data_IF_164750485673
#
_entry.id   IF_164750485673
#
_cell.length_a   1.000
_cell.length_b   1.000
_cell.length_c   1.000
_cell.angle_alpha   90.00
_cell.angle_beta   90.00
_cell.angle_gamma   90.00
#
_symmetry.space_group_name_H-M   'P 1'
#
loop_
_entity.id
_entity.type
_entity.pdbx_description
1 polymer ?
#
# COMPACT_ATOMS: atom_id res chain seq x y z
N UNK A 1 -34.50 7.58 -12.21
CA UNK A 1 -34.04 7.75 -10.90
C UNK A 1 -32.51 7.65 -11.12
N UNK A 2 -31.91 8.35 -11.22
CA UNK A 2 -30.32 8.78 -11.17
C UNK A 2 -29.70 7.20 -10.76
N UNK A 3 -29.37 6.17 -11.44
CA UNK A 3 -28.22 4.65 -10.86
C UNK A 3 -26.77 5.96 -11.28
N UNK A 4 -25.88 6.55 -9.63
CA UNK A 4 -25.10 6.85 -9.47
C UNK A 4 -24.25 5.50 -9.68
N UNK A 5 -23.53 5.30 -11.27
CA UNK A 5 -22.83 4.13 -11.12
C UNK A 5 -21.06 4.93 -10.61
N UNK A 6 -21.43 4.74 -8.99
CA UNK A 6 -19.64 4.64 -8.60
C UNK A 6 -18.93 3.79 -9.11
N UNK A 7 -18.21 3.75 -10.32
CA UNK A 7 -16.95 3.41 -11.27
C UNK A 7 -16.45 3.19 -9.66
N UNK A 8 -16.40 2.16 -9.56
CA UNK A 8 -14.99 2.03 -8.34
C UNK A 8 -13.77 2.63 -8.64
N UNK A 9 -12.99 3.90 -8.01
CA UNK A 9 -12.37 4.70 -7.80
C UNK A 9 -11.28 3.37 -8.54
N UNK A 10 -11.04 2.20 -7.64
CA UNK A 10 -10.12 0.68 -8.21
C UNK A 10 -10.01 0.54 -9.63
N UNK A 11 -11.39 0.89 -10.60
CA UNK A 11 -11.20 0.50 -12.22
C UNK A 11 -10.48 1.82 -12.69
N UNK A 12 -10.45 3.11 -11.97
CA UNK A 12 -10.37 3.96 -13.43
C UNK A 12 -8.63 4.43 -13.28
N UNK A 13 -8.05 3.87 -11.74
CA UNK A 13 -6.46 3.69 -11.49
C UNK A 13 -6.61 2.19 -11.75
N UNK A 14 -5.88 1.94 -12.57
CA UNK A 14 -5.02 0.75 -12.98
C UNK A 14 -4.30 0.00 -11.11
N UNK A 15 -4.91 0.33 -10.29
CA UNK A 15 -4.83 -0.34 -9.35
C UNK A 15 -4.74 -1.87 -8.85
N UNK A 16 -3.61 -2.32 -9.62
CA UNK A 16 -4.04 -4.03 -9.96
C UNK A 16 -2.99 -3.97 -8.62
N UNK A 17 -4.27 -4.76 -7.54
CA UNK A 17 -3.93 -5.36 -6.25
C UNK A 17 -3.10 -6.80 -6.27
N UNK A 18 -1.87 -6.97 -6.43
CA UNK A 18 -1.32 -8.59 -6.72
C UNK A 18 -0.77 -8.78 -5.23
N UNK A 19 -0.77 -10.16 -5.12
CA UNK A 19 0.20 -10.55 -4.39
C UNK A 19 1.67 -11.12 -5.13
N UNK A 20 2.83 -10.22 -4.01
CA UNK A 20 3.98 -10.18 -4.90
C UNK A 20 4.88 -10.56 -3.70
N UNK A 21 5.85 -11.57 -4.40
CA UNK A 21 7.01 -11.79 -3.22
C UNK A 21 7.77 -10.65 -2.76
N UNK A 22 8.23 -10.26 -1.34
CA UNK A 22 9.29 -9.33 -1.00
C UNK A 22 10.71 -9.26 -1.77
N UNK A 23 11.14 -10.21 -2.74
CA UNK A 23 12.26 -10.03 -3.59
C UNK A 23 11.86 -9.44 -4.72
N UNK A 24 10.30 -8.80 -5.36
CA UNK A 24 10.45 -8.32 -6.30
C UNK A 24 10.34 -7.05 -6.06
N UNK A 25 10.01 -6.99 -4.67
CA UNK A 25 9.60 -5.66 -3.91
C UNK A 25 10.46 -4.75 -3.78
N UNK A 26 12.01 -5.53 -3.53
CA UNK A 26 13.52 -5.12 -3.08
C UNK A 26 14.23 -3.71 -3.73
N UNK A 27 13.53 -4.09 -5.28
CA UNK A 27 14.70 -2.89 -5.66
C UNK A 27 13.38 -1.62 -5.94
N UNK A 28 12.39 -1.38 -5.41
CA UNK A 28 11.69 -0.48 -4.97
C UNK A 28 11.53 0.06 -3.85
N UNK A 29 12.06 -0.87 -2.43
CA UNK A 29 12.70 -0.56 -1.53
C UNK A 29 13.71 0.41 -1.51
N UNK A 30 14.46 0.17 -1.96
CA UNK A 30 15.90 0.74 -2.05
C UNK A 30 15.72 1.79 -2.61
N UNK A 31 14.96 2.07 -3.84
CA UNK A 31 14.35 3.67 -4.34
C UNK A 31 13.14 4.72 -3.02
N UNK A 32 13.42 3.90 -2.12
CA UNK A 32 12.17 4.52 -1.13
C UNK A 32 10.62 4.83 -1.71
N UNK A 33 9.81 3.84 -2.54
CA UNK A 33 9.02 3.76 -3.43
C UNK A 33 7.63 3.30 -2.57
N UNK A 34 8.48 2.26 -1.87
CA UNK A 34 7.41 1.38 -1.25
C UNK A 34 6.91 2.42 0.57
N UNK A 35 5.47 1.94 0.56
CA UNK A 35 4.73 2.31 1.57
C UNK A 35 4.23 1.36 2.51
N UNK A 36 4.71 1.20 3.26
CA UNK A 36 3.86 -0.04 4.40
C UNK A 36 2.75 -0.05 4.77
N UNK A 37 1.47 -0.66 4.86
CA UNK A 37 0.11 0.11 5.15
C UNK A 37 -0.05 -0.83 6.59
N UNK A 38 -0.44 -0.50 7.16
CA UNK A 38 -0.86 -1.43 8.56
C UNK A 38 -2.29 -2.57 7.96
N UNK A 39 -2.34 -3.36 8.40
CA UNK A 39 -3.54 -4.29 8.50
C UNK A 39 -4.34 -4.13 8.91
N UNK A 40 -5.11 -2.51 9.98
CA UNK A 40 -5.62 -2.50 10.18
C UNK A 40 -6.00 -1.17 9.01
N UNK A 41 -5.73 -0.52 8.25
CA UNK A 41 -6.05 0.42 7.29
C UNK A 41 -6.46 -0.87 6.00
N UNK A 42 -7.79 -0.17 5.25
CA UNK A 42 -8.04 -0.57 3.71
C UNK A 42 -6.87 -0.34 2.64
N UNK A 43 -6.08 -1.06 2.05
CA UNK A 43 -5.33 -0.26 1.28
C UNK A 43 -6.16 0.30 -0.23
N UNK A 44 -7.22 0.33 -0.13
CA UNK A 44 -7.88 0.44 -1.48
C UNK A 44 -8.55 2.42 -0.68
N UNK A 45 -8.13 2.31 0.43
CA UNK A 45 -8.87 3.65 1.14
C UNK A 45 -7.81 4.51 1.36
N UNK A 46 -6.32 4.31 1.80
CA UNK A 46 -5.70 4.50 1.16
C UNK A 46 -5.02 4.81 0.09
N UNK A 47 -5.20 4.12 -0.91
CA UNK A 47 -4.92 4.45 -2.26
C UNK A 47 -5.45 5.76 -2.76
N UNK A 48 -6.95 5.94 -2.59
CA UNK A 48 -7.96 6.98 -2.77
C UNK A 48 -7.41 8.13 -2.47
N UNK A 49 -7.05 7.98 -0.83
CA UNK A 49 -6.28 8.91 -0.24
C UNK A 49 -5.21 9.75 -0.54
N UNK A 50 -4.30 9.02 -1.16
CA UNK A 50 -2.64 9.19 -2.19
C UNK A 50 -3.32 10.30 -3.14
N UNK A 51 -4.28 9.84 -3.90
CA UNK A 51 -4.73 9.87 -5.22
C UNK A 51 -5.17 11.42 -5.30
N UNK A 52 -6.11 11.25 -3.95
CA UNK A 52 -6.95 12.23 -3.74
C UNK A 52 -6.00 13.64 -3.20
N UNK A 53 -4.72 13.36 -3.31
CA UNK A 53 -3.59 14.31 -2.50
C UNK A 53 -4.25 14.93 -1.08
N UNK A 54 -4.28 13.99 -0.41
CA UNK A 54 -5.22 14.05 1.12
C UNK A 54 -3.77 14.03 2.16
N UNK A 55 -2.97 14.92 1.89
CA UNK A 55 -1.92 15.25 2.84
C UNK A 55 -2.31 15.19 4.72
N UNK A 56 -3.04 15.96 4.92
CA UNK A 56 -3.84 15.71 6.32
C UNK A 56 -4.15 14.46 6.69
N UNK A 57 -4.38 13.49 6.03
CA UNK A 57 -5.23 12.31 6.73
C UNK A 57 -3.86 11.33 6.48
N UNK A 58 -2.95 11.31 5.16
CA UNK A 58 -1.26 10.86 5.76
C UNK A 58 -1.05 11.02 6.51
N UNK A 59 -1.10 12.33 7.31
CA UNK A 59 0.14 12.96 8.10
C UNK A 59 -0.58 12.33 9.55
N UNK A 60 -2.23 12.08 9.64
CA UNK A 60 -2.58 11.40 10.74
C UNK A 60 -2.21 9.84 10.52
N UNK A 61 -2.42 9.26 9.42
CA UNK A 61 -1.94 7.94 9.53
C UNK A 61 -0.74 7.59 9.86
N UNK A 62 -0.11 8.66 9.33
CA UNK A 62 1.89 8.54 10.01
C UNK A 62 2.26 8.80 11.20
N UNK A 63 1.40 9.66 12.12
CA UNK A 63 1.59 9.77 12.89
C UNK A 63 0.97 8.06 13.73
N UNK A 64 -0.05 8.28 13.77
CA UNK A 64 -0.07 6.82 14.19
C UNK A 64 0.24 5.60 13.54
N UNK A 65 1.54 5.77 13.38
CA UNK A 65 2.70 4.35 12.67
C UNK A 65 1.43 3.62 12.10
N UNK A 66 0.17 3.85 11.15
CA UNK A 66 -0.02 2.89 10.48
C UNK A 66 -0.45 2.72 8.99
N UNK A 67 0.35 4.28 8.50
CA UNK A 67 1.28 4.03 7.14
C UNK A 67 2.32 4.74 6.73
N UNK A 68 3.56 4.17 6.31
CA UNK A 68 4.74 4.57 6.51
C UNK A 68 5.66 4.30 5.85
N UNK A 69 6.76 4.35 5.31
CA UNK A 69 7.74 3.56 4.66
C UNK A 69 8.32 2.16 6.01
N UNK A 70 8.53 1.38 4.49
CA UNK A 70 8.92 -0.22 5.14
C UNK A 70 10.26 0.23 6.09
N UNK A 71 10.43 -0.44 7.06
CA UNK A 71 11.48 -0.31 7.84
C UNK A 71 12.44 -1.34 7.43
N UNK A 72 14.07 -1.58 7.65
CA UNK A 72 15.11 -1.90 7.39
C UNK A 72 14.44 -3.09 8.19
N UNK A 73 14.20 -3.50 9.34
CA UNK A 73 14.10 -4.63 9.86
C UNK A 73 12.74 -5.34 9.46
N UNK A 74 11.55 -5.03 8.70
CA UNK A 74 10.59 -5.24 8.22
C UNK A 74 11.02 -6.10 6.89
N UNK A 75 11.47 -5.15 6.09
CA UNK A 75 12.65 -5.55 4.73
C UNK A 75 13.53 -6.94 5.30
N UNK A 76 14.08 -7.16 6.21
CA UNK A 76 15.28 -7.74 6.75
C UNK A 76 13.89 -9.26 6.99
N UNK A 77 13.05 -8.69 7.55
CA UNK A 77 12.04 -10.01 7.86
C UNK A 77 11.59 -10.45 7.10
N UNK A 78 10.90 -9.56 5.88
CA UNK A 78 10.23 -10.50 4.85
C UNK A 78 10.71 -11.14 3.90
N UNK A 79 12.91 -10.61 3.74
CA UNK A 79 13.36 -11.11 2.74
C UNK A 79 13.80 -12.71 3.50
N UNK A 80 13.74 -12.56 4.96
CA UNK A 80 14.25 -13.79 5.28
C UNK A 80 13.17 -14.90 5.40
N UNK A 81 11.76 -14.32 5.47
CA UNK A 81 10.91 -15.28 5.69
C UNK A 81 10.46 -15.66 4.11
N UNK A 82 10.70 -14.99 3.04
CA UNK A 82 10.54 -15.24 1.82
C UNK A 82 8.78 -14.58 1.55
N UNK A 83 8.07 -13.25 2.22
CA UNK A 83 7.16 -13.32 2.69
C UNK A 83 6.82 -12.76 1.17
N UNK A 84 5.11 -13.39 1.10
CA UNK A 84 4.07 -12.94 -0.13
C UNK A 84 3.47 -11.76 0.96
N UNK A 85 3.90 -10.59 0.37
CA UNK A 85 2.89 -9.20 0.73
C UNK A 85 1.96 -8.94 -0.63
N UNK A 86 0.17 -8.44 -0.01
CA UNK A 86 -0.40 -7.67 -1.21
C UNK A 86 0.73 -6.16 -1.15
N UNK A 87 0.63 -5.74 -2.72
CA UNK A 87 1.13 -5.18 -3.29
C UNK A 87 0.53 -4.14 -4.02
N UNK A 88 -0.25 -2.40 -3.82
CA UNK A 88 -0.80 -1.93 -4.69
C UNK A 88 -0.03 -0.98 -5.32
N UNK A 89 0.02 -0.64 -6.97
CA UNK A 89 0.59 -0.16 -7.86
C UNK A 89 0.43 1.88 -7.72
N UNK A 90 0.48 2.80 -7.12
CA UNK A 90 0.36 3.97 -7.41
C UNK A 90 1.32 4.85 -7.81
N UNK A 91 1.38 5.38 -9.12
CA UNK A 91 2.35 5.64 -9.75
C UNK A 91 2.67 7.44 -9.04
N UNK A 92 4.04 7.70 -8.33
CA UNK A 92 4.98 7.01 -8.26
C UNK A 92 5.78 5.80 -7.50
N UNK A 93 3.99 5.76 -6.46
CA UNK A 93 4.75 5.09 -5.04
C UNK A 93 3.94 3.32 -5.10
N UNK A 94 4.28 2.32 -4.55
CA UNK A 94 3.86 1.25 -4.50
C UNK A 94 3.54 1.10 -2.91
N UNK A 95 2.37 0.81 -2.67
CA UNK A 95 1.77 0.22 -1.32
C UNK A 95 2.10 -0.90 -0.78
N UNK A 96 2.46 -1.16 0.49
CA UNK A 96 2.39 -3.19 0.65
C UNK A 96 1.87 -3.32 1.70
N UNK A 97 1.30 -4.12 2.21
CA UNK A 97 0.65 -4.88 3.13
C UNK A 97 0.94 -6.18 3.69
N UNK A 98 1.39 -6.64 4.85
CA UNK A 98 1.29 -7.67 5.24
C UNK A 98 -0.15 -8.43 4.95
N UNK A 99 -0.45 -9.51 4.68
CA UNK A 99 -1.48 -10.76 4.91
C UNK A 99 -1.75 -10.79 6.17
N UNK A 100 -2.92 -10.26 6.69
CA UNK A 100 -3.38 -10.47 7.94
C UNK A 100 -3.63 -11.61 8.29
N UNK A 101 -3.09 -12.84 8.70
CA UNK A 101 -3.52 -14.64 8.72
C UNK A 101 -4.08 -13.71 10.62
N UNK A 102 -5.63 -13.84 10.77
CA UNK A 102 -5.87 -14.36 11.76
C UNK A 102 -5.75 -15.42 12.24
#
# INVERSE_FOLDING_TARGET
MTDQQKVPLAQKLNLETAQISWKELEPYFAGGKLICVSSDLDMLIVAEQIVADNAPVMKGWMAEEKVGQVSDEQAMRWSADNTLLWAVVIKPWILVQERSTY
#
